data_IF_004004696030
#
_entry.id   IF_004004696030
#
_cell.length_a   1.000
_cell.length_b   1.000
_cell.length_c   1.000
_cell.angle_alpha   90.00
_cell.angle_beta   90.00
_cell.angle_gamma   90.00
#
_symmetry.space_group_name_H-M   'P 1'
#
loop_
_entity.id
_entity.type
_entity.pdbx_description
1 polymer ?
#
# COMPACT_ATOMS: atom_id res chain seq x y z
N UNK A 1 -27.17 25.57 8.67
CA UNK A 1 -26.73 24.53 7.82
C UNK A 1 -25.46 24.07 7.44
N UNK A 2 -24.38 24.86 7.87
CA UNK A 2 -22.68 24.00 7.77
C UNK A 2 -22.90 23.11 8.78
N UNK A 3 -23.31 23.42 10.09
CA UNK A 3 -23.31 22.04 11.22
C UNK A 3 -24.10 21.33 11.03
N UNK A 4 -24.92 21.02 10.46
CA UNK A 4 -25.54 20.04 9.94
C UNK A 4 -25.24 19.06 8.54
N UNK A 5 -24.42 19.52 8.15
CA UNK A 5 -23.93 19.15 6.76
C UNK A 5 -22.43 18.48 7.69
N UNK A 6 -21.70 19.37 8.65
CA UNK A 6 -20.43 18.75 8.99
C UNK A 6 -20.84 17.50 10.05
N UNK A 7 -21.98 17.71 10.93
CA UNK A 7 -22.51 16.90 11.25
C UNK A 7 -23.19 15.26 10.62
N UNK A 8 -23.46 15.57 9.49
CA UNK A 8 -23.97 14.67 8.47
C UNK A 8 -22.69 13.72 7.78
N UNK A 9 -21.43 14.22 7.66
CA UNK A 9 -20.35 14.11 7.11
C UNK A 9 -19.77 13.27 8.48
N UNK A 10 -19.88 13.61 9.43
CA UNK A 10 -18.75 12.86 11.00
C UNK A 10 -19.83 11.41 10.83
N UNK A 11 -20.70 11.42 10.42
CA UNK A 11 -21.94 10.24 10.43
C UNK A 11 -21.64 9.50 9.24
N UNK A 12 -21.76 10.09 8.27
CA UNK A 12 -21.21 9.37 7.32
C UNK A 12 -19.87 8.72 7.23
N UNK A 13 -18.82 9.11 7.89
CA UNK A 13 -17.39 8.73 7.96
C UNK A 13 -17.74 7.67 9.07
N UNK A 14 -18.26 7.94 10.40
CA UNK A 14 -18.09 6.53 11.23
C UNK A 14 -19.00 5.28 10.68
N UNK A 15 -20.08 5.79 9.69
CA UNK A 15 -20.73 4.47 9.18
C UNK A 15 -19.63 3.52 7.92
N UNK A 16 -19.48 4.17 7.50
CA UNK A 16 -18.27 3.94 6.67
C UNK A 16 -16.99 3.19 7.18
N UNK A 17 -16.41 3.69 7.96
CA UNK A 17 -15.34 3.16 8.69
C UNK A 17 -15.71 1.68 9.54
N UNK A 18 -17.31 1.39 9.89
CA UNK A 18 -17.64 0.61 10.86
C UNK A 18 -18.09 -0.49 9.57
N UNK A 19 -19.03 -0.02 8.31
CA UNK A 19 -19.62 -1.08 7.39
C UNK A 19 -18.11 -1.83 6.82
N UNK A 20 -16.87 -0.78 6.46
CA UNK A 20 -15.52 -1.07 6.31
C UNK A 20 -14.95 -2.10 6.71
N UNK A 21 -14.75 -2.53 8.66
CA UNK A 21 -14.60 -3.50 9.50
C UNK A 21 -15.79 -4.36 9.37
N UNK A 22 -16.49 -4.17 9.23
CA UNK A 22 -17.63 -5.25 9.51
C UNK A 22 -17.43 -5.81 8.07
N UNK A 23 -17.47 -5.30 7.05
CA UNK A 23 -16.83 -6.43 5.36
C UNK A 23 -15.87 -7.01 5.55
N UNK A 24 -14.93 -6.50 6.08
CA UNK A 24 -13.23 -7.14 6.33
C UNK A 24 -13.27 -8.20 7.09
N UNK A 25 -14.18 -8.16 8.34
CA UNK A 25 -14.17 -9.44 9.62
C UNK A 25 -15.10 -10.32 8.56
N UNK A 26 -16.08 -10.27 7.91
CA UNK A 26 -17.09 -11.39 7.24
C UNK A 26 -16.11 -11.85 6.17
N UNK A 27 -15.34 -10.93 5.55
CA UNK A 27 -14.74 -11.28 4.05
C UNK A 27 -13.79 -12.49 5.29
N UNK A 28 -12.90 -12.36 6.24
CA UNK A 28 -11.71 -12.56 6.96
C UNK A 28 -12.18 -14.26 7.40
N UNK A 29 -13.47 -13.98 7.81
CA UNK A 29 -13.98 -15.26 7.99
C UNK A 29 -14.35 -16.18 7.33
N UNK A 30 -14.99 -15.75 6.01
CA UNK A 30 -14.84 -16.53 4.85
C UNK A 30 -13.45 -17.38 4.29
N UNK A 31 -12.74 -16.68 4.39
CA UNK A 31 -11.19 -16.53 3.29
C UNK A 31 -10.83 -17.67 4.54
N UNK A 32 -10.51 -17.92 5.99
CA UNK A 32 -10.33 -18.58 6.88
C UNK A 32 -11.02 -20.27 6.58
N UNK A 33 -12.45 -20.21 6.72
CA UNK A 33 -13.22 -21.00 6.13
C UNK A 33 -13.04 -21.77 5.41
N UNK A 34 -12.74 -21.13 4.08
CA UNK A 34 -12.57 -21.95 2.71
C UNK A 34 -11.19 -21.91 2.69
N UNK A 35 -10.13 -21.66 3.59
CA UNK A 35 -8.77 -22.04 3.75
C UNK A 35 -8.80 -23.62 4.51
N UNK A 36 -9.14 -23.56 5.31
CA UNK A 36 -9.51 -24.61 6.56
C UNK A 36 -10.44 -25.86 5.59
N UNK A 37 -11.45 -25.53 5.16
CA UNK A 37 -12.25 -26.76 4.41
C UNK A 37 -11.30 -27.27 2.94
N UNK A 38 -10.46 -26.47 2.22
CA UNK A 38 -9.52 -26.94 1.38
C UNK A 38 -8.41 -27.86 2.09
N UNK A 39 -8.32 -27.25 2.97
CA UNK A 39 -6.20 -27.95 3.97
C UNK A 39 -7.17 -29.45 3.93
N UNK A 40 -8.37 -29.18 4.80
CA UNK A 40 -9.02 -30.80 5.52
C UNK A 40 -9.05 -31.37 4.43
N UNK A 41 -9.54 -31.13 3.29
CA UNK A 41 -10.21 -32.16 1.96
C UNK A 41 -8.34 -32.46 0.96
N UNK A 42 -7.19 -32.03 1.17
CA UNK A 42 -6.01 -32.51 0.71
C UNK A 42 -5.47 -33.75 1.12
N UNK A 43 -5.45 -35.11 0.00
CA UNK A 43 -4.29 -35.75 -0.09
C UNK A 43 -3.45 -35.98 1.10
N UNK A 44 -3.49 -36.96 1.69
CA UNK A 44 -2.05 -37.48 2.76
C UNK A 44 -0.89 -36.61 2.31
N UNK A 45 -0.58 -37.02 0.83
CA UNK A 45 0.59 -37.09 0.01
C UNK A 45 1.15 -35.34 0.51
N UNK A 46 0.59 -34.73 0.10
CA UNK A 46 0.57 -33.15 0.70
C UNK A 46 1.36 -32.89 1.85
N UNK A 47 0.52 -33.49 3.11
CA UNK A 47 0.71 -33.56 4.60
C UNK A 47 2.20 -34.48 4.37
N UNK A 48 2.69 -35.32 3.58
CA UNK A 48 4.38 -35.63 3.88
C UNK A 48 4.77 -34.99 3.16
N UNK A 49 4.43 -34.26 2.34
CA UNK A 49 5.89 -33.55 1.34
C UNK A 49 5.87 -32.55 1.53
N UNK A 50 4.58 -31.57 2.52
CA UNK A 50 4.73 -30.61 3.06
C UNK A 50 4.82 -30.11 4.37
N UNK A 51 6.17 -29.71 5.25
CA UNK A 51 6.46 -29.26 6.85
C UNK A 51 5.57 -28.39 6.87
N UNK A 52 4.69 -29.35 8.07
CA UNK A 52 3.60 -28.91 9.18
C UNK A 52 3.72 -27.17 8.95
N UNK A 53 5.11 -26.46 9.48
CA UNK A 53 5.07 -25.37 9.81
C UNK A 53 5.22 -24.12 8.22
N UNK A 54 4.91 -24.86 7.50
CA UNK A 54 4.62 -23.95 6.36
C UNK A 54 3.27 -23.89 6.74
N UNK A 55 2.41 -24.87 6.74
CA UNK A 55 0.94 -25.07 6.79
C UNK A 55 0.14 -23.80 7.85
N UNK A 56 1.12 -24.43 8.79
CA UNK A 56 0.63 -23.08 10.36
C UNK A 56 1.07 -21.81 9.76
N UNK A 57 2.62 -21.14 9.28
CA UNK A 57 2.77 -20.10 8.39
C UNK A 57 1.83 -19.62 7.86
N UNK A 58 1.06 -20.21 7.09
CA UNK A 58 -0.44 -19.91 6.18
C UNK A 58 -1.49 -19.57 6.57
N UNK A 59 -1.51 -20.29 7.70
CA UNK A 59 -3.24 -20.07 8.72
C UNK A 59 -2.61 -18.77 9.72
N UNK A 60 -1.51 -18.56 9.60
CA UNK A 60 -1.09 -17.66 10.92
C UNK A 60 -0.62 -16.53 10.14
N UNK A 61 0.68 -16.49 9.67
CA UNK A 61 1.17 -15.23 9.32
C UNK A 61 0.22 -14.23 8.01
N UNK A 62 -0.07 -15.53 7.04
CA UNK A 62 -0.44 -14.90 5.71
C UNK A 62 -1.76 -14.09 5.73
N UNK A 63 -2.52 -15.25 6.61
CA UNK A 63 -3.84 -15.01 7.24
C UNK A 63 -4.30 -13.50 7.48
N UNK A 64 -2.83 -13.29 8.91
CA UNK A 64 -2.85 -12.15 9.44
C UNK A 64 -2.58 -10.57 8.54
N UNK A 65 -1.61 -11.25 7.62
CA UNK A 65 -1.29 -9.90 6.57
C UNK A 65 -2.49 -9.88 5.77
N UNK A 66 -3.22 -9.91 5.25
CA UNK A 66 -4.42 -10.49 4.26
C UNK A 66 -5.73 -9.65 4.93
N UNK A 67 -5.85 -9.56 6.15
CA UNK A 67 -6.42 -9.65 7.27
C UNK A 67 -6.13 -7.85 7.98
N UNK A 68 -5.05 -7.87 8.50
CA UNK A 68 -5.15 -6.35 8.79
C UNK A 68 -4.29 -5.45 7.84
N UNK A 69 -3.70 -5.83 7.34
CA UNK A 69 -2.29 -4.84 6.33
C UNK A 69 -3.09 -5.03 5.27
N UNK A 70 -3.60 -5.62 4.21
CA UNK A 70 -4.29 -5.95 2.93
C UNK A 70 -5.59 -5.13 3.14
N UNK A 71 -6.11 -5.28 4.11
CA UNK A 71 -7.91 -4.53 4.14
C UNK A 71 -7.76 -3.21 4.35
N UNK A 72 -6.70 -2.33 5.74
CA UNK A 72 -6.26 -1.87 5.82
C UNK A 72 -5.66 -0.60 4.67
N UNK A 73 -4.76 -1.42 3.99
CA UNK A 73 -4.52 -0.60 2.31
C UNK A 73 -5.28 -0.54 1.66
N UNK A 74 -6.21 -1.22 1.23
CA UNK A 74 -7.46 -1.42 0.37
C UNK A 74 -8.05 0.17 0.64
N UNK A 75 -8.70 -0.08 1.65
CA UNK A 75 -9.92 0.91 2.50
C UNK A 75 -9.15 2.33 2.27
N UNK A 76 -7.53 2.57 2.72
CA UNK A 76 -6.54 3.86 2.72
C UNK A 76 -6.48 4.02 1.19
N UNK A 77 -6.66 2.99 -0.11
CA UNK A 77 -6.42 3.42 -0.97
C UNK A 77 -7.57 4.04 -2.01
N UNK A 78 -8.71 3.31 -1.53
CA UNK A 78 -9.62 3.92 -2.00
C UNK A 78 -10.20 5.07 -1.26
N UNK A 79 -10.16 5.62 -0.56
CA UNK A 79 -10.34 7.04 0.27
C UNK A 79 -9.40 7.99 -0.41
N UNK A 80 -8.27 7.60 -0.58
CA UNK A 80 -7.51 8.37 -1.11
C UNK A 80 -7.96 8.84 -2.86
N UNK A 81 -8.02 7.69 -3.48
CA UNK A 81 -8.33 7.71 -4.73
C UNK A 81 -9.89 8.17 -4.99
N UNK A 82 -10.18 8.45 -4.08
CA UNK A 82 -11.92 9.30 -3.90
C UNK A 82 -11.67 10.83 -3.59
N UNK A 83 -10.31 11.15 -3.17
CA UNK A 83 -10.30 12.46 -2.42
C UNK A 83 -9.35 13.13 -4.03
N UNK A 84 -8.31 12.75 -4.38
CA UNK A 84 -8.12 12.60 -5.72
C UNK A 84 -9.45 12.66 -7.09
N UNK A 85 -10.02 12.28 -7.02
CA UNK A 85 -11.26 12.38 -7.84
C UNK A 85 -12.15 13.40 -7.41
N UNK A 86 -12.66 13.58 -6.28
CA UNK A 86 -13.39 14.70 -5.95
C UNK A 86 -12.20 16.20 -6.02
N UNK A 87 -11.16 16.10 -5.86
CA UNK A 87 -10.27 17.37 -6.06
C UNK A 87 -10.40 17.94 -7.88
N UNK A 88 -10.46 16.49 -8.96
CA UNK A 88 -10.17 16.95 -10.19
C UNK A 88 -11.61 17.16 -10.48
N UNK A 89 -12.71 16.41 -10.10
CA UNK A 89 -14.55 17.06 -9.83
C UNK A 89 -14.31 18.27 -9.23
N UNK A 90 -13.91 19.41 -8.62
CA UNK A 90 -14.00 20.01 -7.74
C UNK A 90 -13.39 21.58 -9.05
N UNK A 91 -11.97 20.89 -9.30
CA UNK A 91 -11.46 21.80 -10.44
C UNK A 91 -12.08 21.42 -11.76
N UNK A 92 -12.88 20.58 -12.25
CA UNK A 92 -13.17 20.60 -13.91
C UNK A 92 -14.22 21.40 -13.81
N UNK A 93 -15.48 21.88 -12.71
CA UNK A 93 -16.42 22.32 -12.42
C UNK A 93 -16.24 23.53 -12.89
N UNK A 94 -15.31 23.98 -11.73
CA UNK A 94 -14.87 26.06 -11.64
C UNK A 94 -14.36 26.09 -12.88
N UNK A 95 -13.15 25.39 -13.56
CA UNK A 95 -12.25 25.84 -14.21
C UNK A 95 -12.19 24.83 -15.40
N UNK A 96 -12.98 24.74 -16.85
CA UNK A 96 -13.03 23.80 -17.59
C UNK A 96 -11.98 23.08 -18.48
N UNK A 97 -11.07 24.72 -17.94
CA UNK A 97 -9.85 24.81 -18.62
C UNK A 97 -8.74 23.71 -18.57
N UNK A 98 -8.94 23.77 -16.83
CA UNK A 98 -8.26 23.05 -16.40
C UNK A 98 -7.54 21.32 -17.15
N UNK A 99 -8.98 20.75 -17.44
CA UNK A 99 -9.03 19.47 -18.06
C UNK A 99 -7.60 19.11 -19.03
N UNK A 100 -7.59 20.08 -20.07
CA UNK A 100 -6.69 20.22 -21.42
C UNK A 100 -5.31 20.55 -20.99
N UNK A 101 -5.12 21.14 -19.95
CA UNK A 101 -3.88 21.28 -18.94
C UNK A 101 -3.37 19.81 -18.19
N UNK A 102 -4.55 18.88 -17.51
CA UNK A 102 -4.29 18.00 -16.71
C UNK A 102 -4.04 17.08 -17.71
N UNK A 103 -4.20 16.64 -18.72
CA UNK A 103 -3.83 15.38 -19.46
C UNK A 103 -2.28 15.29 -19.71
N UNK A 104 -1.96 16.12 -20.09
CA UNK A 104 -0.10 16.35 -20.37
C UNK A 104 0.41 15.84 -19.01
N UNK A 105 0.02 16.07 -17.81
CA UNK A 105 0.64 16.24 -16.86
C UNK A 105 0.11 14.39 -16.10
N UNK A 106 -0.91 14.15 -16.62
CA UNK A 106 -1.92 12.63 -16.08
C UNK A 106 -0.45 11.88 -16.81
N UNK A 107 -0.05 11.91 -18.16
CA UNK A 107 0.89 11.61 -18.76
C UNK A 107 2.30 11.19 -17.92
N UNK A 108 2.58 12.29 -17.36
CA UNK A 108 3.69 12.39 -16.83
C UNK A 108 4.28 11.67 -15.25
N UNK A 109 2.75 11.82 -15.00
CA UNK A 109 2.12 11.24 -13.41
C UNK A 109 2.33 9.52 -14.05
N UNK A 110 1.79 9.22 -14.85
CA UNK A 110 1.66 7.84 -15.44
C UNK A 110 3.12 7.22 -15.41
N UNK A 111 4.12 7.97 -16.36
CA UNK A 111 4.97 7.53 -16.91
C UNK A 111 6.04 7.68 -14.99
N UNK A 112 6.10 8.57 -14.73
CA UNK A 112 7.03 8.40 -13.04
C UNK A 112 6.30 7.19 -12.14
N UNK A 113 4.96 7.13 -12.29
CA UNK A 113 4.41 5.99 -11.17
C UNK A 113 4.94 4.94 -11.76
N UNK A 114 4.85 4.71 -13.06
CA UNK A 114 5.21 3.19 -13.67
C UNK A 114 6.62 2.84 -13.30
N UNK A 115 7.73 3.97 -13.70
CA UNK A 115 8.59 3.33 -12.96
C UNK A 115 9.22 3.13 -11.64
N UNK A 116 8.47 4.12 -10.64
CA UNK A 116 8.92 3.93 -9.61
C UNK A 116 8.26 2.33 -8.95
N UNK A 117 7.01 2.28 -9.75
CA UNK A 117 6.85 0.76 -9.58
C UNK A 117 7.39 0.03 -9.74
N UNK A 118 7.99 -0.22 -10.44
CA UNK A 118 9.07 -1.31 -10.89
C UNK A 118 10.07 -1.47 -9.99
N UNK A 119 10.43 0.07 -10.12
CA UNK A 119 11.91 -0.02 -9.14
C UNK A 119 11.54 -0.75 -7.41
N UNK A 120 9.99 0.00 -7.13
CA UNK A 120 9.96 -0.45 -5.51
C UNK A 120 9.65 -1.83 -5.13
N UNK A 121 9.23 -2.31 -6.34
CA UNK A 121 9.17 -3.93 -6.26
C UNK A 121 10.56 -4.57 -5.83
N UNK A 122 11.39 -4.15 -6.89
CA UNK A 122 12.48 -5.22 -6.73
C UNK A 122 13.17 -4.61 -5.35
N UNK A 123 13.19 -3.73 -4.80
CA UNK A 123 13.63 -2.82 -3.36
C UNK A 123 12.96 -3.76 -2.23
N UNK A 124 11.42 -3.64 -2.64
CA UNK A 124 10.88 -4.53 -1.47
C UNK A 124 11.31 -6.11 -1.36
N UNK A 125 11.44 -6.58 -2.63
CA UNK A 125 11.87 -7.95 -2.67
C UNK A 125 13.10 -7.89 -2.05
N UNK A 126 14.13 -7.83 -2.23
CA UNK A 126 15.58 -7.23 -1.70
C UNK A 126 15.40 -6.94 -0.10
N UNK A 127 14.44 -6.16 0.33
CA UNK A 127 14.49 -6.42 2.06
C UNK A 127 13.77 -7.26 2.41
N UNK A 128 12.66 -8.11 1.59
CA UNK A 128 12.24 -9.32 2.33
C UNK A 128 13.66 -10.00 2.25
N UNK A 129 14.20 -10.33 1.07
CA UNK A 129 15.45 -11.39 0.78
C UNK A 129 16.55 -11.38 1.98
N UNK A 130 16.86 -10.00 2.68
CA UNK A 130 18.13 -9.69 3.13
C UNK A 130 17.17 -9.81 5.11
N UNK A 131 15.97 -9.71 4.71
CA UNK A 131 15.49 -9.86 6.41
C UNK A 131 15.39 -11.26 6.86
N UNK A 132 15.20 -12.32 5.81
CA UNK A 132 15.22 -13.83 6.35
C UNK A 132 16.24 -14.51 6.70
N UNK A 133 17.73 -14.24 6.39
CA UNK A 133 18.87 -14.81 6.67
C UNK A 133 19.20 -14.56 8.43
N UNK A 134 18.84 -13.12 8.49
CA UNK A 134 19.26 -12.37 10.09
C UNK A 134 18.12 -13.17 10.88
N UNK A 135 16.76 -13.59 10.72
CA UNK A 135 15.96 -14.40 12.02
C UNK A 135 16.66 -16.25 11.94
N UNK A 136 17.07 -16.30 10.34
CA UNK A 136 17.64 -17.60 10.95
C UNK A 136 19.21 -17.96 11.68
N UNK A 137 20.10 -16.69 11.33
CA UNK A 137 21.15 -16.53 12.23
C UNK A 137 20.88 -17.11 13.61
N UNK A 138 19.90 -15.95 14.21
CA UNK A 138 19.52 -15.31 15.12
C UNK A 138 19.11 -16.82 15.86
N UNK A 139 17.54 -17.35 15.05
CA UNK A 139 17.30 -19.01 15.91
C UNK A 139 18.24 -20.26 15.74
N UNK A 140 19.44 -19.97 14.70
CA UNK A 140 20.78 -21.05 14.95
C UNK A 140 21.77 -20.93 16.24
N UNK A 141 21.71 -19.27 16.87
CA UNK A 141 22.53 -18.96 17.47
C UNK A 141 21.61 -19.11 18.86
N UNK A 142 20.55 -19.37 19.12
CA UNK A 142 19.73 -19.54 20.20
C UNK A 142 19.47 -20.83 20.36
N UNK A 143 19.22 -21.82 19.44
CA UNK A 143 19.64 -23.39 19.37
C UNK A 143 20.68 -23.70 19.63
N UNK A 144 21.96 -23.17 19.33
CA UNK A 144 23.67 -23.39 19.25
C UNK A 144 23.97 -22.88 20.11
N UNK A 145 23.62 -21.95 21.54
CA UNK A 145 24.33 -21.32 22.31
C UNK A 145 25.25 -21.75 23.16
N UNK A 146 25.38 -22.71 23.64
CA UNK A 146 25.77 -23.36 24.47
C UNK A 146 27.60 -23.96 23.78
N UNK A 147 27.29 -24.31 22.26
CA UNK A 147 28.29 -24.76 21.63
C UNK A 147 29.35 -23.60 21.61
N UNK A 148 28.99 -22.57 21.03
CA UNK A 148 29.53 -21.17 20.93
C UNK A 148 30.01 -20.79 21.86
N UNK A 149 29.26 -20.48 23.10
CA UNK A 149 29.68 -20.04 24.49
C UNK A 149 30.73 -21.27 24.94
N UNK A 150 31.18 -22.81 24.61
CA UNK A 150 32.24 -23.39 24.85
C UNK A 150 33.27 -23.39 24.18
N UNK A 151 32.94 -23.06 22.72
CA UNK A 151 33.79 -22.57 21.75
C UNK A 151 34.49 -21.22 21.78
N UNK A 152 34.23 -20.81 22.78
CA UNK A 152 34.53 -19.04 22.55
C UNK A 152 34.21 -18.35 21.00
N UNK A 153 33.18 -18.43 20.36
CA UNK A 153 33.31 -18.13 19.09
C UNK A 153 32.30 -17.26 18.99
N UNK A 154 31.90 -16.36 20.47
CA UNK A 154 30.60 -15.12 20.62
C UNK A 154 31.32 -13.81 19.63
N UNK A 155 32.48 -13.56 18.97
CA UNK A 155 32.89 -12.42 18.49
C UNK A 155 32.60 -12.69 16.48
N UNK A 156 32.79 -14.05 16.51
CA UNK A 156 32.49 -14.59 15.25
C UNK A 156 31.51 -14.58 14.79
N UNK A 157 30.33 -14.84 15.45
CA UNK A 157 28.69 -14.60 15.85
C UNK A 157 28.14 -13.39 15.24
N UNK A 158 28.82 -12.47 16.15
CA UNK A 158 28.32 -10.84 16.36
C UNK A 158 28.93 -10.34 15.28
N UNK A 159 29.91 -10.63 14.74
CA UNK A 159 30.06 -9.83 13.68
C UNK A 159 29.38 -10.38 11.92
N UNK A 160 29.43 -11.57 12.14
CA UNK A 160 28.53 -12.16 11.24
C UNK A 160 26.95 -11.53 11.13
N UNK A 161 26.72 -11.36 12.14
CA UNK A 161 25.08 -11.09 12.44
C UNK A 161 25.14 -9.71 12.09
N UNK A 162 26.26 -8.65 12.11
CA UNK A 162 26.15 -7.09 12.16
C UNK A 162 26.01 -6.91 10.87
N UNK A 163 27.24 -7.63 10.23
CA UNK A 163 27.09 -8.07 8.32
C UNK A 163 25.57 -7.95 7.82
N UNK A 164 25.00 -9.21 7.99
CA UNK A 164 24.07 -9.09 7.82
C UNK A 164 22.64 -7.94 8.05
N UNK A 165 22.82 -7.66 8.83
CA UNK A 165 22.15 -6.66 9.66
C UNK A 165 22.30 -5.22 8.96
N UNK A 166 23.50 -5.37 8.52
CA UNK A 166 24.34 -3.93 7.75
C UNK A 166 23.49 -4.37 6.42
N UNK A 167 23.49 -5.15 5.73
CA UNK A 167 23.39 -6.21 4.49
C UNK A 167 21.38 -5.40 4.20
N UNK A 168 20.72 -5.62 5.50
CA UNK A 168 19.62 -5.28 5.13
C UNK A 168 19.28 -3.95 5.54
N UNK A 169 19.73 -3.16 6.81
CA UNK A 169 19.85 -1.55 6.58
C UNK A 169 20.18 -0.60 5.54
N UNK A 170 21.30 -1.48 4.70
CA UNK A 170 21.15 -0.89 3.49
C UNK A 170 20.21 -1.09 1.98
N UNK A 171 19.60 -2.29 2.23
CA UNK A 171 18.61 -2.41 1.34
C UNK A 171 17.20 -1.26 2.17
N UNK A 172 17.12 -1.61 3.27
CA UNK A 172 15.45 -0.42 4.06
C UNK A 172 15.89 0.51 3.90
N UNK A 173 17.07 1.28 3.50
CA UNK A 173 17.12 2.80 3.46
C UNK A 173 17.01 2.95 2.13
N UNK A 174 17.84 2.21 0.72
CA UNK A 174 17.88 2.43 -0.30
C UNK A 174 16.21 2.35 -0.96
N UNK A 175 15.13 1.18 -0.10
CA UNK A 175 13.74 1.25 0.09
C UNK A 175 13.22 2.63 0.37
N UNK A 176 13.45 3.31 1.43
CA UNK A 176 12.88 3.95 2.02
C UNK A 176 13.85 5.82 0.98
N UNK A 177 14.73 5.36 0.64
CA UNK A 177 15.56 6.66 -0.61
C UNK A 177 14.31 6.99 -1.44
N UNK A 178 13.94 6.15 -2.12
CA UNK A 178 12.97 5.47 -3.35
C UNK A 178 11.78 6.42 -3.03
N UNK A 179 11.20 5.59 -1.71
CA UNK A 179 10.16 6.83 -1.77
C UNK A 179 9.91 7.91 -1.02
N UNK A 180 11.08 8.36 -0.55
CA UNK A 180 11.12 9.92 -0.81
C UNK A 180 11.92 10.62 -2.35
N UNK A 181 12.27 10.19 -2.76
CA UNK A 181 12.63 10.91 -4.22
C UNK A 181 11.17 10.76 -4.99
N UNK A 182 10.33 9.46 -4.85
CA UNK A 182 8.84 9.83 -5.26
C UNK A 182 8.14 10.61 -5.17
N UNK A 183 8.09 11.08 -3.41
CA UNK A 183 7.45 12.03 -2.93
C UNK A 183 7.64 13.56 -3.42
N UNK A 184 9.20 13.88 -3.26
CA UNK A 184 9.85 15.27 -4.03
C UNK A 184 9.10 15.14 -5.37
N UNK A 185 9.42 13.98 -6.49
CA UNK A 185 9.35 14.41 -7.75
C UNK A 185 7.67 14.51 -7.71
N UNK A 186 6.82 13.95 -6.93
CA UNK A 186 4.87 14.30 -7.17
C UNK A 186 4.80 15.48 -6.67
N UNK A 187 5.44 15.72 -5.14
CA UNK A 187 5.42 17.57 -5.24
C UNK A 187 5.32 18.22 -6.31
N UNK A 188 7.13 18.41 -6.91
CA UNK A 188 7.31 19.36 -8.22
C UNK A 188 6.25 19.40 -8.97
N UNK A 189 5.86 17.95 -9.54
CA UNK A 189 4.88 18.15 -10.45
C UNK A 189 3.34 18.50 -10.26
N UNK A 190 3.04 18.63 -8.80
CA UNK A 190 2.00 19.44 -8.41
C UNK A 190 2.71 20.72 -7.68
N UNK A 191 3.12 20.67 -7.38
CA UNK A 191 3.81 22.55 -7.71
C UNK A 191 3.38 23.55 -8.91
N UNK A 192 3.79 22.49 -10.28
CA UNK A 192 3.44 23.17 -11.14
C UNK A 192 1.64 23.21 -11.84
N UNK A 193 1.14 21.79 -11.28
CA UNK A 193 -0.67 21.85 -11.48
C UNK A 193 -0.86 22.98 -10.74
N UNK A 194 -0.30 23.48 -9.56
CA UNK A 194 -0.91 24.22 -8.39
C UNK A 194 -1.09 25.59 -9.79
N UNK A 195 0.77 25.74 -9.66
CA UNK A 195 0.93 27.47 -10.69
C UNK A 195 -0.15 27.52 -11.90
N UNK A 196 -0.29 26.30 -12.49
CA UNK A 196 -0.99 26.30 -13.76
C UNK A 196 -2.70 26.89 -13.43
N UNK A 197 -2.81 25.80 -12.56
CA UNK A 197 -4.55 25.85 -11.77
C UNK A 197 -4.75 27.85 -11.32
N UNK A 198 -3.64 27.85 -10.75
CA UNK A 198 -4.06 29.45 -10.46
C UNK A 198 -3.79 30.19 -11.23
N UNK A 199 -3.11 30.34 -12.12
CA UNK A 199 -2.75 31.07 -13.56
C UNK A 199 -4.43 31.15 -14.04
N UNK A 200 -4.56 30.18 -14.79
CA UNK A 200 -6.15 29.44 -15.69
C UNK A 200 -6.91 30.18 -14.99
N UNK A 201 -7.25 29.66 -13.21
CA UNK A 201 -7.78 30.65 -12.63
C UNK A 201 -8.38 32.14 -12.34
N UNK A 202 -7.37 32.65 -12.23
CA UNK A 202 -7.20 34.15 -12.31
C UNK A 202 -7.07 34.52 -13.77
N UNK A 203 -7.05 34.12 -15.22
CA UNK A 203 -7.39 34.47 -16.35
C UNK A 203 -8.92 34.22 -16.41
N UNK A 204 -9.56 33.13 -15.74
CA UNK A 204 -10.86 32.99 -15.89
C UNK A 204 -11.87 33.91 -15.29
N UNK A 205 -11.27 34.26 -14.34
CA UNK A 205 -11.89 35.37 -13.44
C UNK A 205 -12.01 36.65 -14.23
N UNK A 206 -11.18 37.04 -15.16
CA UNK A 206 -11.18 38.29 -15.74
C UNK A 206 -11.92 38.04 -16.77
N UNK A 207 -12.17 37.08 -17.78
CA UNK A 207 -12.85 36.79 -19.09
C UNK A 207 -14.45 36.24 -18.56
N UNK A 208 -14.96 35.76 -17.20
CA UNK A 208 -15.84 35.14 -17.30
C UNK A 208 -16.36 35.75 -15.45
N UNK A 209 -15.91 36.88 -15.21
CA UNK A 209 -16.21 37.48 -13.71
C UNK A 209 -17.96 37.52 -13.32
N UNK A 210 -19.24 36.77 -14.16
CA UNK A 210 -20.23 36.34 -14.17
C UNK A 210 -20.66 34.73 -13.64
N UNK A 211 -19.69 33.86 -13.54
CA UNK A 211 -19.32 32.74 -13.60
C UNK A 211 -18.39 32.31 -12.31
N UNK A 212 -17.45 32.85 -12.09
CA UNK A 212 -16.69 32.36 -11.20
C UNK A 212 -16.51 33.20 -10.36
N UNK A 213 -17.05 32.96 -8.87
CA UNK A 213 -16.86 33.72 -8.04
C UNK A 213 -15.78 33.61 -6.81
N UNK A 214 -15.10 34.49 -6.37
CA UNK A 214 -13.75 34.15 -5.50
C UNK A 214 -13.98 33.16 -4.68
N UNK A 215 -15.13 32.78 -3.77
CA UNK A 215 -14.93 31.51 -3.45
C UNK A 215 -15.10 30.42 -3.69
N UNK A 216 -15.30 30.14 -5.26
CA UNK A 216 -14.94 29.02 -5.65
C UNK A 216 -13.79 29.35 -6.07
N UNK A 217 -13.11 29.98 -6.58
CA UNK A 217 -11.55 30.17 -6.95
C UNK A 217 -10.99 29.75 -5.59
N UNK A 218 -11.04 30.23 -4.41
CA UNK A 218 -10.39 29.65 -3.30
C UNK A 218 -10.38 28.35 -3.09
N UNK A 219 -11.57 27.72 -3.42
CA UNK A 219 -12.14 26.38 -2.96
C UNK A 219 -10.97 25.24 -4.05
N UNK A 220 -11.05 25.81 -5.27
CA UNK A 220 -10.27 24.97 -6.19
C UNK A 220 -8.90 25.18 -6.03
N UNK A 221 -8.50 26.35 -5.37
CA UNK A 221 -6.80 26.61 -5.12
C UNK A 221 -6.56 25.44 -3.47
N UNK A 222 -7.21 25.35 -3.03
CA UNK A 222 -6.91 24.74 -2.09
C UNK A 222 -7.55 23.20 -2.12
N UNK A 223 -7.92 22.32 -2.98
CA UNK A 223 -8.31 21.08 -3.15
C UNK A 223 -7.28 20.80 -4.22
N UNK A 224 -6.44 21.74 -5.29
CA UNK A 224 -5.28 21.46 -5.91
C UNK A 224 -4.17 21.36 -5.40
N UNK A 225 -4.08 22.48 -4.17
CA UNK A 225 -2.90 21.88 -3.14
C UNK A 225 -2.81 21.00 -2.64
N UNK A 226 -3.62 20.09 -2.32
CA UNK A 226 -3.78 18.94 -1.79
C UNK A 226 -3.67 17.26 -2.58
N UNK A 227 -3.94 18.09 -4.10
CA UNK A 227 -3.62 16.68 -4.74
C UNK A 227 -2.46 16.00 -4.94
N UNK A 228 -1.19 16.81 -4.83
CA UNK A 228 0.27 16.08 -4.97
C UNK A 228 0.10 15.44 -3.22
N UNK A 229 -0.15 15.67 -2.43
CA UNK A 229 0.01 14.64 -1.17
C UNK A 229 -1.06 13.68 -1.58
N UNK A 230 -2.16 13.41 -2.08
CA UNK A 230 -3.12 12.44 -2.25
C UNK A 230 -2.34 11.46 -2.94
N UNK A 231 -1.68 12.17 -4.20
CA UNK A 231 -1.12 11.25 -5.36
C UNK A 231 0.01 10.04 -4.56
N UNK A 232 0.89 10.45 -3.85
CA UNK A 232 1.74 10.37 -2.85
C UNK A 232 1.26 8.91 -2.42
N UNK A 233 0.29 9.26 -1.74
CA UNK A 233 -0.76 8.38 -0.77
C UNK A 233 -1.21 7.06 -1.34
N UNK A 234 -2.05 7.25 -3.02
CA UNK A 234 -2.08 6.50 -3.71
C UNK A 234 -1.27 5.89 -4.28
N UNK A 235 -0.23 6.27 -4.78
CA UNK A 235 1.04 5.52 -5.38
C UNK A 235 1.66 4.43 -4.52
N UNK A 236 1.76 4.97 -3.39
CA UNK A 236 2.14 4.12 -1.97
C UNK A 236 1.23 2.93 -1.48
N UNK A 237 -0.07 3.06 -1.69
CA UNK A 237 -1.20 2.00 -1.10
C UNK A 237 -1.15 1.39 -2.66
N UNK A 238 -0.77 1.77 -3.26
CA UNK A 238 -1.10 0.65 -4.63
C UNK A 238 -0.01 -0.31 -4.37
N UNK A 239 1.56 0.23 -4.21
CA UNK A 239 2.80 -0.55 -4.19
C UNK A 239 2.53 -1.66 -2.77
N UNK A 240 1.77 -1.05 -1.73
CA UNK A 240 1.40 -1.93 -0.43
C UNK A 240 0.65 -2.94 -0.71
N UNK A 241 -0.20 -2.89 -1.33
CA UNK A 241 -1.45 -3.58 -1.88
C UNK A 241 -0.73 -4.59 -3.07
N UNK A 242 -0.14 -4.14 -3.93
CA UNK A 242 1.03 -5.27 -5.32
C UNK A 242 1.58 -6.39 -3.95
N UNK A 243 2.39 -5.55 -3.50
CA UNK A 243 2.83 -6.64 -2.02
C UNK A 243 2.43 -7.65 -1.39
N UNK A 244 1.18 -7.12 -0.52
CA UNK A 244 0.31 -8.11 0.27
C UNK A 244 -0.44 -8.74 -0.69
N UNK A 245 -0.50 -9.01 -1.85
CA UNK A 245 -1.62 -9.69 -2.94
C UNK A 245 -0.81 -10.85 -3.13
N UNK A 246 1.08 -10.58 -3.52
CA UNK A 246 1.15 -12.00 -3.37
C UNK A 246 0.89 -13.32 -1.83
N UNK A 247 0.78 -12.90 -0.60
CA UNK A 247 -0.19 -13.22 0.50
C UNK A 247 -0.93 -13.69 0.32
N UNK A 248 -1.99 -13.46 -0.48
CA UNK A 248 -3.43 -13.49 -1.44
C UNK A 248 -3.05 -14.80 -2.36
N UNK A 249 -2.20 -14.56 -3.13
CA UNK A 249 -1.86 -15.23 -4.37
C UNK A 249 -1.52 -16.79 -3.68
N UNK A 250 -0.21 -16.86 -2.72
CA UNK A 250 -0.05 -17.88 -2.10
C UNK A 250 -1.12 -18.78 -1.10
N UNK A 251 -2.15 -17.86 -0.80
CA UNK A 251 -3.52 -18.75 0.05
C UNK A 251 -4.40 -19.42 -0.90
N UNK A 252 -4.93 -18.51 -2.05
CA UNK A 252 -5.70 -19.31 -3.09
C UNK A 252 -4.78 -20.25 -3.73
N UNK A 253 -3.71 -20.57 -3.59
CA UNK A 253 -3.31 -21.73 -4.32
C UNK A 253 -3.15 -23.15 -3.51
N UNK A 254 -3.19 -22.82 -2.04
CA UNK A 254 -3.83 -23.92 -1.21
C UNK A 254 -5.22 -24.32 -1.50
N UNK A 255 -6.53 -22.78 -1.48
CA UNK A 255 -7.91 -23.27 -1.97
C UNK A 255 -8.18 -23.82 -3.05
N UNK A 256 -6.99 -23.69 -4.04
CA UNK A 256 -7.26 -24.22 -5.63
C UNK A 256 -6.93 -25.64 -5.66
N UNK A 257 -6.32 -26.18 -5.03
CA UNK A 257 -5.37 -27.30 -4.50
C UNK A 257 -6.24 -28.53 -4.98
N UNK A 258 -6.67 -29.49 -5.86
CA UNK A 258 -8.04 -30.12 -5.98
C UNK A 258 -8.37 -31.38 -4.13
N UNK A 259 -9.59 -31.34 -4.13
CA UNK A 259 -9.58 -32.55 -2.96
C UNK A 259 -9.51 -33.71 -3.25
N UNK A 260 -9.20 -34.91 -2.65
CA UNK A 260 -9.29 -36.17 -2.50
C UNK A 260 -10.28 -36.55 -3.52
N UNK A 261 -11.43 -36.11 -3.48
CA UNK A 261 -12.41 -36.95 -4.08
C UNK A 261 -12.84 -36.09 -5.80
N UNK A 262 -11.93 -35.82 -6.07
CA UNK A 262 -12.20 -35.61 -7.05
C UNK A 262 -12.10 -36.74 -8.79
N UNK A 263 -12.56 -37.62 -8.68
CA UNK A 263 -12.89 -38.43 -9.60
C UNK A 263 -14.03 -38.48 -10.65
#
# INVERSE_FOLDING_TARGET
MYSALSFGCVLISLLSNLLGQFCGAKARRRLHKYLLYSVLGLPMKIFETTPLGRILARFSTDVTVIDKKLATSVQRLLQFLLLCFSAILVNSIVTPWFLTLAVPICIIYYGVQKFYRCSSRELQRLDSMTRTPILSHLTETISGLETIRAFKQQRRFIAAMFYKLDSHTNAFLISNSAARWLGIALDYLGAVIVLVAMLVSLICSNLMPAVVTPALVGLAINYTLLVPIYLNWVVKFISDVEMYMAGVERVCHYIKMKPFNSV
#
